data_IF_375093891949
#
_entry.id   IF_375093891949
#
_cell.length_a   1.000
_cell.length_b   1.000
_cell.length_c   1.000
_cell.angle_alpha   90.00
_cell.angle_beta   90.00
_cell.angle_gamma   90.00
#
_symmetry.space_group_name_H-M   'P 1'
#
loop_
_entity.id
_entity.type
_entity.pdbx_description
1 polymer ?
#
# COMPACT_ATOMS: atom_id res chain seq x y z
N UNK A 1 -11.11 38.90 -29.26
CA UNK A 1 -11.90 37.73 -29.19
C UNK A 1 -10.80 36.50 -28.96
N UNK A 2 -10.43 36.63 -30.55
CA UNK A 2 -9.44 35.36 -30.74
C UNK A 2 -8.37 35.11 -29.73
N UNK A 3 -7.44 36.46 -29.40
CA UNK A 3 -6.57 36.59 -28.65
C UNK A 3 -6.91 36.04 -27.06
N UNK A 4 -7.69 36.59 -26.53
CA UNK A 4 -7.96 36.13 -25.24
C UNK A 4 -8.45 34.33 -25.03
N UNK A 5 -8.97 34.10 -25.71
CA UNK A 5 -9.57 32.30 -26.27
C UNK A 5 -8.02 31.66 -26.03
N UNK A 6 -7.36 31.68 -26.70
CA UNK A 6 -5.59 31.32 -26.75
C UNK A 6 -5.29 31.08 -25.81
N UNK A 7 -4.75 32.54 -25.02
CA UNK A 7 -4.36 32.77 -23.31
C UNK A 7 -5.24 31.60 -22.59
N UNK A 8 -6.58 31.84 -22.65
CA UNK A 8 -7.37 30.51 -21.67
C UNK A 8 -7.28 29.03 -22.21
N UNK A 9 -7.19 28.64 -23.08
CA UNK A 9 -6.46 27.77 -23.43
C UNK A 9 -4.85 26.84 -23.00
N UNK A 10 -4.53 28.15 -23.32
CA UNK A 10 -2.86 27.93 -23.10
C UNK A 10 -2.57 28.31 -21.58
N UNK A 11 -3.34 28.45 -20.62
CA UNK A 11 -3.78 28.75 -18.97
C UNK A 11 -3.90 27.59 -19.03
N UNK A 12 -5.04 26.86 -19.15
CA UNK A 12 -5.59 25.52 -18.90
C UNK A 12 -4.96 24.47 -19.17
N UNK A 13 -4.49 24.13 -20.43
CA UNK A 13 -3.55 23.52 -20.59
C UNK A 13 -1.93 23.80 -19.60
N UNK A 14 -1.87 24.57 -19.22
CA UNK A 14 -0.76 24.77 -18.87
C UNK A 14 -0.57 24.31 -16.71
N UNK A 15 -2.27 24.51 -16.13
CA UNK A 15 -2.52 24.14 -15.01
C UNK A 15 -2.83 22.66 -15.23
N UNK A 16 -3.25 21.90 -15.98
CA UNK A 16 -3.73 20.69 -16.44
C UNK A 16 -1.93 19.64 -16.85
N UNK A 17 -1.11 20.36 -17.32
CA UNK A 17 -0.28 19.43 -17.33
C UNK A 17 0.94 20.11 -16.10
N UNK A 18 0.78 20.93 -15.13
CA UNK A 18 1.47 20.88 -14.14
C UNK A 18 0.99 19.97 -12.78
N UNK A 19 -0.35 19.46 -12.92
CA UNK A 19 -0.99 17.90 -11.94
C UNK A 19 -0.62 16.52 -12.65
N UNK A 20 -0.06 16.69 -14.16
CA UNK A 20 0.51 15.56 -14.57
C UNK A 20 1.80 15.51 -14.48
N UNK A 21 2.77 16.62 -14.52
CA UNK A 21 4.22 16.55 -13.96
C UNK A 21 4.42 16.50 -12.47
N UNK A 22 3.48 16.87 -11.75
CA UNK A 22 3.55 16.68 -10.16
C UNK A 22 3.64 14.78 -9.38
N UNK A 23 2.75 14.25 -10.40
CA UNK A 23 2.27 12.42 -10.27
C UNK A 23 3.18 11.82 -11.13
N UNK A 24 4.45 12.61 -11.93
CA UNK A 24 5.55 11.69 -12.26
C UNK A 24 6.96 11.66 -11.30
N UNK A 25 7.04 12.24 -10.33
CA UNK A 25 8.21 12.42 -9.93
C UNK A 25 8.18 12.19 -8.74
N UNK A 26 7.02 11.63 -7.76
CA UNK A 26 6.95 10.95 -6.31
C UNK A 26 6.24 9.65 -6.85
N UNK A 27 7.37 8.89 -7.22
CA UNK A 27 6.71 7.30 -6.57
C UNK A 27 7.50 7.47 -5.92
N UNK A 28 6.38 7.56 -4.56
CA UNK A 28 6.56 6.85 -3.08
C UNK A 28 7.46 5.46 -2.69
N UNK A 29 7.33 5.01 -3.84
CA UNK A 29 7.83 3.29 -3.84
C UNK A 29 6.81 2.63 -3.88
N UNK A 30 5.48 3.37 -3.88
CA UNK A 30 3.93 2.14 -3.29
C UNK A 30 3.51 2.06 -4.18
N UNK A 31 2.40 1.27 -3.87
CA UNK A 31 1.35 0.81 -5.04
C UNK A 31 0.53 0.93 -5.05
N UNK A 32 0.30 1.93 -4.34
CA UNK A 32 -1.12 2.98 -4.22
C UNK A 32 -1.05 4.74 -4.86
N UNK A 33 0.46 5.56 -4.85
CA UNK A 33 0.36 6.38 -4.98
C UNK A 33 0.12 7.83 -4.15
N UNK A 34 -0.26 7.05 -2.76
CA UNK A 34 -0.78 8.40 -1.96
C UNK A 34 0.37 9.49 -1.15
N UNK A 35 1.12 9.05 -1.81
CA UNK A 35 2.35 9.57 -1.36
C UNK A 35 3.72 10.03 0.05
N UNK A 36 2.93 8.50 0.57
CA UNK A 36 3.35 8.02 1.69
C UNK A 36 4.14 6.70 1.23
N UNK A 37 5.35 6.81 1.67
CA UNK A 37 6.41 5.22 1.08
C UNK A 37 5.71 4.37 1.96
N UNK A 38 6.06 3.00 1.29
CA UNK A 38 5.41 1.80 1.99
C UNK A 38 5.94 1.58 2.80
N UNK A 39 7.05 1.38 3.49
CA UNK A 39 8.06 1.54 4.55
C UNK A 39 6.58 2.17 5.62
N UNK A 40 6.11 2.84 5.64
CA UNK A 40 5.34 3.81 6.62
C UNK A 40 3.81 3.94 6.13
N UNK A 41 3.30 3.34 5.49
CA UNK A 41 1.92 3.16 5.19
C UNK A 41 1.14 2.19 5.59
N UNK A 42 0.48 2.56 6.77
CA UNK A 42 -0.45 1.79 7.57
C UNK A 42 -2.02 1.62 6.93
N UNK A 43 -1.91 2.04 5.60
CA UNK A 43 -3.53 2.25 5.26
C UNK A 43 -3.44 1.93 3.59
N UNK A 44 -3.04 0.35 3.32
CA UNK A 44 -2.27 -0.10 2.02
C UNK A 44 -3.43 0.24 1.00
N UNK A 45 -4.40 0.31 1.01
CA UNK A 45 -5.48 0.49 -0.18
C UNK A 45 -6.07 2.11 0.50
N UNK A 46 -6.17 2.44 1.07
CA UNK A 46 -5.95 4.12 0.95
C UNK A 46 -7.73 4.49 1.28
N UNK A 47 -8.36 3.58 1.75
CA UNK A 47 -9.45 3.51 2.01
C UNK A 47 -10.35 4.67 3.32
N UNK A 48 -9.09 4.89 4.15
CA UNK A 48 -9.44 5.33 5.59
C UNK A 48 -9.78 4.48 6.72
N UNK A 49 -9.27 3.10 6.61
CA UNK A 49 -9.24 2.28 7.95
C UNK A 49 -7.89 1.55 7.54
N UNK A 50 -7.32 1.90 8.74
CA UNK A 50 -5.56 1.40 9.17
C UNK A 50 -5.63 -0.37 8.71
N UNK A 51 -4.52 -1.04 8.52
CA UNK A 51 -4.70 -2.08 8.26
C UNK A 51 -4.63 -3.01 9.68
N UNK A 52 -4.63 -2.67 10.29
CA UNK A 52 -4.68 -3.51 11.49
C UNK A 52 -6.21 -3.41 12.01
N UNK A 53 -7.39 -2.79 11.77
CA UNK A 53 -8.34 -2.63 11.53
C UNK A 53 -9.45 -3.09 10.15
N UNK A 54 -8.74 -3.33 9.54
CA UNK A 54 -8.98 -3.70 8.15
C UNK A 54 -9.59 -5.26 8.30
N UNK A 55 -10.38 -5.61 7.28
CA UNK A 55 -10.60 -7.35 7.53
C UNK A 55 -10.19 -7.11 6.00
N UNK A 56 -9.57 -6.24 4.85
CA UNK A 56 -9.46 -7.04 3.50
C UNK A 56 -8.67 -5.93 2.90
N UNK A 57 -7.57 -5.58 3.77
CA UNK A 57 -6.73 -4.51 4.23
C UNK A 57 -6.03 -4.27 2.65
N UNK A 58 -5.90 -5.15 1.55
CA UNK A 58 -5.28 -5.05 -0.14
C UNK A 58 -6.24 -4.74 -0.99
N UNK A 59 -7.83 -4.62 -0.03
CA UNK A 59 -8.99 -4.72 -0.99
C UNK A 59 -9.23 -5.66 -2.27
N UNK A 60 -8.61 -7.04 -2.44
CA UNK A 60 -8.68 -7.69 -3.29
C UNK A 60 -9.97 -8.06 -3.72
N UNK A 61 -10.69 -8.43 -2.47
CA UNK A 61 -11.90 -8.90 -1.65
C UNK A 61 -11.99 -10.15 -1.81
N UNK A 62 -11.12 -10.82 -1.29
CA UNK A 62 -10.65 -12.02 -0.49
C UNK A 62 -9.99 -11.62 1.31
N UNK A 63 -11.22 -11.69 1.95
CA UNK A 63 -10.47 -11.30 3.73
C UNK A 63 -9.50 -12.05 3.94
N UNK A 64 -8.51 -10.69 4.82
CA UNK A 64 -7.04 -11.63 5.39
C UNK A 64 -7.36 -13.00 5.74
N UNK A 65 -8.01 -12.58 6.64
CA UNK A 65 -7.81 -14.69 7.35
C UNK A 65 -7.95 -15.64 6.29
N UNK A 66 -8.30 -15.58 5.10
CA UNK A 66 -8.35 -16.14 3.79
C UNK A 66 -7.46 -16.20 2.89
N UNK A 67 -6.72 -14.90 2.32
CA UNK A 67 -5.81 -14.31 1.80
C UNK A 67 -4.56 -15.09 2.22
N UNK A 68 -3.68 -15.31 0.73
CA UNK A 68 -2.79 -15.98 0.90
C UNK A 68 -1.16 -15.07 0.07
N UNK A 69 -1.64 -14.07 -0.17
CA UNK A 69 -1.15 -13.04 -1.06
C UNK A 69 -1.30 -11.57 -0.32
N UNK A 70 -0.97 -11.44 0.48
CA UNK A 70 -1.47 -9.80 1.69
C UNK A 70 -1.08 -8.47 1.00
N UNK A 71 0.60 -8.58 0.27
CA UNK A 71 0.24 -7.22 -0.52
C UNK A 71 0.21 -7.21 -1.60
N UNK A 72 -0.80 -8.47 -2.39
CA UNK A 72 -0.61 -8.64 -4.47
C UNK A 72 0.38 -8.31 -4.68
N UNK A 73 1.51 -8.85 -4.74
CA UNK A 73 2.89 -9.01 -5.17
C UNK A 73 2.94 -10.26 -5.96
N UNK A 74 1.86 -11.19 -5.96
CA UNK A 74 1.93 -11.74 -6.36
C UNK A 74 3.00 -13.66 -6.37
N UNK A 75 3.29 -12.81 -5.12
CA UNK A 75 4.24 -14.04 -4.58
C UNK A 75 3.56 -14.94 -3.16
N UNK A 76 3.13 -15.93 -3.24
CA UNK A 76 2.17 -16.25 -2.31
C UNK A 76 2.81 -16.07 -0.69
N UNK A 77 2.36 -15.48 -0.17
CA UNK A 77 2.97 -15.52 1.74
C UNK A 77 3.80 -16.56 1.45
N UNK A 78 3.60 -17.53 1.95
CA UNK A 78 4.68 -18.93 2.47
C UNK A 78 6.38 -18.22 1.66
N UNK A 79 6.65 -18.04 0.54
CA UNK A 79 7.07 -17.49 0.24
C UNK A 79 7.88 -16.33 -0.09
N UNK A 80 7.10 -15.41 -0.01
CA UNK A 80 7.16 -13.95 0.10
C UNK A 80 8.65 -13.86 1.14
N UNK A 81 9.51 -12.45 0.77
CA UNK A 81 10.54 -12.01 1.57
C UNK A 81 10.38 -11.22 1.79
N UNK A 82 9.40 -10.19 1.19
CA UNK A 82 8.80 -8.51 1.28
C UNK A 82 7.68 -8.21 1.93
N UNK A 83 7.21 -8.70 2.93
CA UNK A 83 5.85 -8.98 2.97
C UNK A 83 5.27 -8.06 3.10
N UNK A 84 5.25 -6.79 3.07
CA UNK A 84 4.48 -5.61 2.75
C UNK A 84 4.67 -4.57 2.16
N UNK A 85 5.73 -5.18 0.67
CA UNK A 85 6.82 -4.54 -0.06
C UNK A 85 7.33 -3.60 -0.33
N UNK A 86 7.74 -3.22 0.89
CA UNK A 86 8.30 -1.83 0.95
C UNK A 86 9.88 -1.80 0.75
N UNK A 87 10.30 -2.50 0.40
CA UNK A 87 11.53 -2.68 -0.62
C UNK A 87 13.15 -3.60 0.72
N UNK A 88 12.43 -3.56 1.71
CA UNK A 88 13.27 -4.34 2.93
C UNK A 88 12.66 -5.08 3.39
N UNK A 89 13.57 -6.36 2.74
CA UNK A 89 13.00 -7.69 3.11
C UNK A 89 13.04 -8.19 4.75
N UNK A 90 12.45 -9.08 4.40
CA UNK A 90 11.62 -9.27 6.26
C UNK A 90 12.68 -9.83 7.26
N UNK A 91 14.12 -10.46 6.81
CA UNK A 91 15.10 -10.80 7.78
C UNK A 91 15.98 -9.13 8.03
N UNK A 92 15.63 -8.25 7.64
CA UNK A 92 16.10 -6.46 7.52
C UNK A 92 15.42 -5.74 8.04
N UNK A 93 14.11 -5.86 8.28
CA UNK A 93 12.85 -5.50 8.42
C UNK A 93 12.49 -5.51 10.38
N UNK A 94 11.80 -4.16 10.71
CA UNK A 94 12.02 -4.11 12.38
C UNK A 94 9.85 -4.34 12.43
N UNK A 95 9.47 -3.93 11.08
CA UNK A 95 8.27 -3.77 10.92
C UNK A 95 7.57 -4.87 9.71
N UNK A 96 7.54 -6.61 9.90
CA UNK A 96 7.33 -7.07 8.96
C UNK A 96 5.87 -6.94 7.81
N UNK A 97 4.91 -6.23 8.29
CA UNK A 97 3.30 -6.08 8.09
C UNK A 97 3.09 -5.17 8.07
N UNK A 98 4.31 -3.89 8.66
CA UNK A 98 3.89 -2.33 8.52
C UNK A 98 2.46 -1.84 9.25
N UNK A 99 2.32 -2.43 9.90
CA UNK A 99 1.18 -2.27 11.01
C UNK A 99 1.96 -1.28 11.84
N UNK A 100 2.88 -1.19 12.12
CA UNK A 100 2.73 -0.09 13.06
C UNK A 100 3.64 -0.20 14.08
N UNK A 101 3.56 -1.18 14.64
CA UNK A 101 3.96 -2.25 15.63
C UNK A 101 5.30 -3.12 15.29
N UNK A 102 6.33 -2.10 15.79
CA UNK A 102 7.45 -3.11 15.80
C UNK A 102 7.69 -4.57 16.01
N UNK A 103 8.10 -5.36 15.02
CA UNK A 103 8.12 -6.78 15.09
C UNK A 103 8.53 -7.76 16.50
N UNK A 104 9.53 -7.04 17.67
CA UNK A 104 9.94 -7.10 18.46
C UNK A 104 8.76 -7.25 19.88
N UNK A 105 7.79 -6.25 20.10
CA UNK A 105 6.61 -6.04 20.96
C UNK A 105 5.32 -6.76 19.82
N UNK A 106 5.43 -7.27 18.46
CA UNK A 106 4.23 -7.60 17.63
C UNK A 106 4.13 -9.39 17.78
N UNK A 107 2.83 -9.78 17.69
CA UNK A 107 2.64 -11.09 18.09
C UNK A 107 1.88 -11.55 16.77
N UNK A 108 1.54 -10.64 15.91
CA UNK A 108 0.93 -10.74 14.61
C UNK A 108 1.97 -10.54 13.53
N UNK A 109 1.83 -10.84 12.39
CA UNK A 109 2.92 -10.74 11.07
C UNK A 109 2.82 -10.03 9.97
N UNK A 110 1.49 -9.88 10.01
CA UNK A 110 0.62 -9.76 8.68
C UNK A 110 0.13 -11.03 7.98
N UNK A 111 0.38 -11.92 8.32
CA UNK A 111 -0.47 -13.13 7.93
C UNK A 111 -1.77 -14.02 8.59
N UNK A 112 -2.59 -14.82 7.91
CA UNK A 112 -3.48 -15.06 8.21
C UNK A 112 -3.04 -16.40 9.10
N UNK A 113 -3.11 -16.03 10.97
CA UNK A 113 -2.22 -17.11 11.66
C UNK A 113 -3.52 -18.45 11.31
N UNK A 114 -3.33 -19.27 10.86
CA UNK A 114 -4.03 -20.29 10.31
C UNK A 114 -3.70 -21.15 11.65
N UNK A 115 -4.50 -20.55 12.96
CA UNK A 115 -4.26 -21.52 14.08
C UNK A 115 -5.64 -22.85 13.56
N UNK A 116 -4.40 -23.69 13.40
CA UNK A 116 -5.52 -24.86 13.33
C UNK A 116 -6.46 -25.27 14.60
N UNK A 117 -7.07 -24.83 15.11
CA UNK A 117 -8.49 -25.06 16.20
C UNK A 117 -8.24 -26.49 15.58
N UNK A 118 -7.41 -27.56 16.70
CA UNK A 118 -8.31 -28.46 16.92
C UNK A 118 -9.26 -28.18 17.44
N UNK A 119 -9.99 -28.65 17.09
CA UNK A 119 -11.63 -28.75 17.41
C UNK A 119 -11.79 -30.24 18.08
N UNK A 120 -11.69 -30.04 19.31
CA UNK A 120 -11.78 -31.36 20.10
C UNK A 120 -13.39 -31.75 20.13
#
# INVERSE_FOLDING_TARGET
MKKIMRILSILIVFLCTNDVIAQSWYSDGGNNNDGTMDQFDNDRDNDGIMNQFDNDADNDGIMDQFDNDADNDGIMDQFDNDADNDGIMNQFDNDRDNDGTMDQFDNDDGWPRVTIRNKS
#
